data_IF_549999507734
#
_entry.id   IF_549999507734
#
_cell.length_a   1.000
_cell.length_b   1.000
_cell.length_c   1.000
_cell.angle_alpha   90.00
_cell.angle_beta   90.00
_cell.angle_gamma   90.00
#
_symmetry.space_group_name_H-M   'P 1'
#
loop_
_entity.id
_entity.type
_entity.pdbx_description
1 polymer ?
#
# COMPACT_ATOMS: atom_id res chain seq x y z
N UNK A 1 35.02 -7.26 -36.12
CA UNK A 1 36.19 -8.09 -35.32
C UNK A 1 35.87 -8.48 -34.31
N UNK A 2 35.56 -9.39 -33.39
CA UNK A 2 35.34 -10.54 -34.18
C UNK A 2 33.83 -10.93 -32.65
N UNK A 3 32.96 -11.81 -33.62
CA UNK A 3 32.05 -12.75 -32.98
C UNK A 3 32.19 -13.84 -32.50
N UNK A 4 32.33 -14.04 -31.30
CA UNK A 4 32.76 -15.77 -30.62
C UNK A 4 31.50 -16.73 -30.91
N UNK A 5 31.40 -17.56 -32.03
CA UNK A 5 30.53 -18.42 -32.41
C UNK A 5 31.05 -19.89 -31.82
N UNK A 6 30.41 -20.68 -31.64
CA UNK A 6 30.25 -22.09 -31.16
C UNK A 6 30.96 -22.67 -30.18
N UNK A 7 30.81 -24.00 -29.36
CA UNK A 7 30.32 -24.82 -29.91
C UNK A 7 29.57 -26.19 -28.90
N UNK A 8 28.80 -26.63 -29.70
CA UNK A 8 27.92 -27.96 -29.25
C UNK A 8 28.83 -29.09 -28.90
N UNK A 9 28.49 -29.77 -27.97
CA UNK A 9 28.85 -30.73 -27.36
C UNK A 9 27.95 -32.28 -27.73
N UNK A 10 28.31 -33.01 -28.65
CA UNK A 10 27.49 -34.05 -29.14
C UNK A 10 27.11 -35.21 -28.27
N UNK A 11 26.13 -35.60 -28.18
CA UNK A 11 25.65 -36.70 -28.61
C UNK A 11 26.23 -38.28 -27.56
N UNK A 12 25.97 -39.03 -26.54
CA UNK A 12 26.11 -40.47 -26.73
C UNK A 12 24.44 -41.05 -26.30
N UNK A 13 23.66 -41.94 -27.20
CA UNK A 13 22.92 -42.69 -26.55
C UNK A 13 23.10 -43.68 -25.46
N UNK A 14 22.09 -44.20 -24.82
CA UNK A 14 21.92 -45.26 -24.12
C UNK A 14 20.39 -45.87 -24.07
N UNK A 15 19.74 -46.69 -24.96
CA UNK A 15 18.46 -47.39 -25.49
C UNK A 15 18.13 -48.41 -24.11
N UNK A 16 17.41 -47.91 -23.43
CA UNK A 16 16.72 -49.25 -22.38
C UNK A 16 14.95 -48.69 -22.34
N UNK A 17 14.57 -50.20 -23.42
CA UNK A 17 13.19 -49.96 -23.31
C UNK A 17 12.07 -50.60 -22.44
N UNK A 18 11.10 -50.05 -22.52
CA UNK A 18 9.90 -50.89 -22.04
C UNK A 18 9.32 -50.62 -20.48
N UNK A 19 8.65 -50.38 -20.54
CA UNK A 19 7.04 -50.45 -19.62
C UNK A 19 5.68 -49.58 -20.21
N UNK A 20 4.78 -50.24 -20.78
CA UNK A 20 3.89 -49.40 -20.96
C UNK A 20 2.96 -49.47 -19.74
N UNK A 21 2.15 -47.67 -19.98
CA UNK A 21 1.15 -47.54 -18.87
C UNK A 21 0.50 -46.32 -19.68
N UNK A 22 -0.79 -46.07 -20.34
CA UNK A 22 -1.25 -45.62 -20.68
C UNK A 22 -2.02 -44.56 -20.00
N UNK A 23 -2.13 -43.42 -19.79
CA UNK A 23 -2.82 -42.49 -19.43
C UNK A 23 -2.67 -41.37 -20.15
N UNK A 24 -4.17 -41.01 -20.85
CA UNK A 24 -4.38 -39.97 -21.53
C UNK A 24 -5.21 -39.08 -21.07
N UNK A 25 -4.16 -37.82 -19.96
CA UNK A 25 -4.35 -36.61 -19.72
C UNK A 25 -4.79 -35.71 -20.50
N UNK A 26 -6.14 -35.78 -20.82
CA UNK A 26 -6.44 -34.63 -21.69
C UNK A 26 -5.81 -33.49 -20.82
N UNK A 27 -5.03 -32.66 -21.73
CA UNK A 27 -4.93 -31.15 -21.18
C UNK A 27 -5.88 -30.61 -22.12
N UNK A 28 -6.65 -30.35 -21.07
CA UNK A 28 -7.32 -29.10 -20.80
C UNK A 28 -6.24 -28.01 -20.91
N UNK A 29 -6.44 -26.83 -21.55
CA UNK A 29 -6.26 -26.01 -21.60
C UNK A 29 -6.67 -25.12 -20.68
N UNK A 30 -6.11 -25.03 -19.46
CA UNK A 30 -6.49 -24.15 -18.69
C UNK A 30 -6.21 -22.99 -19.15
N UNK A 31 -6.93 -22.28 -19.29
CA UNK A 31 -7.15 -20.55 -19.83
C UNK A 31 -6.13 -19.66 -18.81
N UNK A 32 -5.28 -19.01 -19.01
CA UNK A 32 -4.57 -18.72 -18.39
C UNK A 32 -5.35 -17.99 -17.44
N UNK A 33 -5.52 -18.57 -16.44
CA UNK A 33 -6.62 -17.39 -15.32
C UNK A 33 -4.79 -16.32 -15.15
N UNK A 34 -5.80 -15.32 -14.75
CA UNK A 34 -5.18 -14.06 -14.83
C UNK A 34 -4.25 -14.14 -13.46
N UNK A 35 -3.07 -14.46 -13.27
CA UNK A 35 -2.33 -14.33 -11.85
C UNK A 35 -2.63 -12.45 -11.35
N UNK A 36 -3.53 -12.43 -10.65
CA UNK A 36 -4.07 -11.03 -9.94
C UNK A 36 -3.22 -11.03 -8.70
N UNK A 37 -2.01 -11.30 -8.71
CA UNK A 37 -1.09 -10.72 -7.38
C UNK A 37 -0.93 -9.31 -7.57
N UNK A 38 -2.28 -8.76 -7.06
CA UNK A 38 -2.97 -7.49 -6.77
C UNK A 38 -3.57 -7.97 -5.61
N UNK A 39 -3.20 -8.42 -4.29
CA UNK A 39 -3.16 -8.16 -2.92
C UNK A 39 -4.10 -6.58 -2.65
N UNK A 40 -4.89 -6.08 -3.41
CA UNK A 40 -5.96 -5.00 -3.28
C UNK A 40 -7.19 -5.55 -1.67
N UNK A 41 -7.23 -5.17 -1.42
CA UNK A 41 -7.97 -5.67 0.13
C UNK A 41 -9.11 -4.36 -0.23
N UNK A 42 -9.91 -4.74 -0.08
CA UNK A 42 -11.55 -3.83 -0.02
C UNK A 42 -11.66 -3.22 1.13
N UNK A 43 -12.04 -1.56 0.55
CA UNK A 43 -11.90 -0.41 1.03
C UNK A 43 -13.31 -0.39 1.79
N UNK A 44 -12.77 -1.24 3.30
CA UNK A 44 -14.17 -0.95 3.97
C UNK A 44 -14.05 -1.02 5.28
N UNK A 45 -15.18 -0.68 6.26
CA UNK A 45 -14.26 -0.47 8.32
C UNK A 45 -13.68 -1.26 8.48
N UNK A 46 -14.20 -2.73 8.16
CA UNK A 46 -13.62 -4.08 8.93
C UNK A 46 -12.26 -4.03 8.63
N UNK A 47 -11.49 -3.73 7.41
CA UNK A 47 -10.91 -4.07 6.90
C UNK A 47 -9.36 -2.54 6.80
N UNK A 48 -10.11 -1.87 7.38
CA UNK A 48 -9.35 -0.11 7.75
C UNK A 48 -8.84 -0.30 9.46
N UNK A 49 -9.33 -1.09 10.24
CA UNK A 49 -9.08 -1.22 11.66
C UNK A 49 -7.74 -1.52 11.73
N UNK A 50 -7.24 -1.27 12.86
CA UNK A 50 -5.64 -1.25 13.11
C UNK A 50 -5.22 0.12 13.54
N UNK A 51 -3.43 -0.06 13.65
CA UNK A 51 -2.62 0.75 14.30
C UNK A 51 -2.01 1.15 12.56
N UNK A 52 -1.85 2.45 12.79
CA UNK A 52 -1.05 3.24 11.70
C UNK A 52 0.52 4.14 11.99
N UNK A 53 1.02 4.18 11.38
CA UNK A 53 2.03 5.18 11.01
C UNK A 53 2.30 5.82 9.31
N UNK A 54 2.67 6.92 9.76
CA UNK A 54 2.63 8.03 8.53
C UNK A 54 4.15 7.72 8.29
N UNK A 55 4.16 6.81 7.40
CA UNK A 55 5.26 6.92 6.63
C UNK A 55 5.45 7.29 5.45
N UNK A 56 4.80 8.18 4.42
CA UNK A 56 5.06 9.10 3.41
C UNK A 56 4.15 10.35 3.60
N UNK A 57 4.47 11.38 3.44
CA UNK A 57 3.67 12.82 3.20
C UNK A 57 4.08 13.29 2.15
N UNK A 58 3.35 13.51 1.25
CA UNK A 58 3.43 14.52 -0.23
C UNK A 58 2.87 15.20 0.37
N UNK A 59 3.42 16.83 -0.18
CA UNK A 59 2.57 17.86 -1.28
C UNK A 59 2.35 18.57 -2.66
N UNK A 60 1.69 18.87 -2.70
CA UNK A 60 1.27 19.49 -4.31
C UNK A 60 0.75 20.72 -4.32
N UNK A 61 1.14 21.74 -4.32
CA UNK A 61 0.50 23.11 -4.62
C UNK A 61 -0.31 23.19 -5.90
N UNK A 62 0.17 22.69 -7.01
CA UNK A 62 -1.38 22.39 -8.02
C UNK A 62 -1.05 21.37 -8.95
N UNK A 63 -2.23 21.05 -9.86
CA UNK A 63 -2.09 19.92 -10.61
C UNK A 63 -0.53 19.67 -11.82
N UNK A 64 0.31 20.88 -11.59
CA UNK A 64 1.24 20.74 -12.96
C UNK A 64 2.53 20.86 -11.84
N UNK A 65 2.24 20.91 -10.21
CA UNK A 65 3.67 21.21 -9.43
C UNK A 65 4.29 19.57 -9.00
N UNK A 66 5.45 19.97 -8.68
CA UNK A 66 6.17 18.96 -8.73
C UNK A 66 5.90 18.57 -7.04
N UNK A 67 5.24 17.14 -6.89
CA UNK A 67 5.40 17.08 -5.73
C UNK A 67 6.60 17.02 -4.07
N UNK A 68 6.76 17.79 -3.27
CA UNK A 68 7.70 17.71 -1.97
C UNK A 68 7.04 16.59 -1.22
N UNK A 69 7.82 16.34 -0.43
CA UNK A 69 8.42 15.25 0.52
C UNK A 69 8.14 16.26 1.67
N UNK A 70 6.56 16.49 2.29
CA UNK A 70 6.78 17.14 3.78
C UNK A 70 6.89 16.13 4.45
N UNK A 71 6.87 14.89 4.75
CA UNK A 71 7.18 14.26 5.72
C UNK A 71 8.76 14.39 6.37
N UNK A 72 9.57 14.84 5.65
CA UNK A 72 10.82 15.44 5.58
C UNK A 72 11.19 16.81 6.59
N UNK A 73 10.08 17.46 6.28
CA UNK A 73 9.54 18.66 7.15
C UNK A 73 9.31 18.94 8.48
N UNK A 74 8.74 17.42 9.09
CA UNK A 74 7.85 17.43 10.12
C UNK A 74 8.94 17.10 11.62
N UNK A 75 8.60 17.42 12.06
CA UNK A 75 9.51 17.75 13.52
C UNK A 75 9.83 15.97 13.92
N UNK A 76 10.82 15.80 14.43
CA UNK A 76 11.16 13.64 14.69
C UNK A 76 10.17 12.99 15.52
N UNK A 77 9.35 14.25 16.40
CA UNK A 77 8.20 13.86 17.68
C UNK A 77 6.75 13.32 16.70
N UNK A 78 6.60 13.74 15.27
CA UNK A 78 5.56 13.81 14.71
C UNK A 78 5.33 12.16 13.63
N UNK A 79 7.01 12.22 13.58
CA UNK A 79 6.89 11.16 12.67
C UNK A 79 6.85 9.71 13.14
N UNK A 80 6.64 9.41 14.86
CA UNK A 80 6.54 8.27 15.15
C UNK A 80 5.17 7.94 15.72
N UNK A 81 4.30 9.18 15.27
CA UNK A 81 3.11 8.89 16.07
C UNK A 81 2.02 7.56 15.30
N UNK A 82 1.58 7.25 16.32
CA UNK A 82 0.54 6.10 15.63
C UNK A 82 -0.97 6.33 15.82
N UNK A 83 -1.81 6.50 14.95
CA UNK A 83 -2.87 6.72 14.38
C UNK A 83 -4.07 4.98 14.72
N UNK A 84 -4.61 4.79 15.35
CA UNK A 84 -5.52 3.80 16.43
C UNK A 84 -6.52 3.52 15.51
N UNK A 85 -7.52 3.26 14.62
CA UNK A 85 -8.64 3.02 14.00
C UNK A 85 -9.46 1.75 14.65
N UNK A 86 -10.88 2.12 15.35
CA UNK A 86 -11.21 0.87 16.10
C UNK A 86 -12.37 0.43 15.40
N UNK A 87 -12.89 -0.76 15.43
CA UNK A 87 -14.57 -0.73 14.66
C UNK A 87 -15.71 -0.48 15.10
N UNK A 88 -15.58 0.50 16.57
CA UNK A 88 -16.63 0.97 16.39
C UNK A 88 -16.84 2.56 16.37
N UNK A 89 -15.88 2.96 14.87
CA UNK A 89 -16.58 4.27 14.73
C UNK A 89 -15.50 5.06 15.43
N UNK A 90 -14.28 4.49 16.50
CA UNK A 90 -13.41 6.04 17.40
C UNK A 90 -11.98 5.46 17.00
N UNK A 91 -11.23 6.65 16.89
CA UNK A 91 -9.54 6.47 16.81
C UNK A 91 -8.74 7.08 18.04
N UNK A 92 -7.74 6.94 18.39
CA UNK A 92 -6.61 7.27 18.95
C UNK A 92 -5.73 7.77 18.29
N UNK A 93 -5.23 9.07 18.50
CA UNK A 93 -3.84 9.53 17.75
C UNK A 93 -2.76 9.49 19.20
N UNK A 94 -1.77 8.76 19.25
CA UNK A 94 -0.70 8.69 20.27
C UNK A 94 0.43 9.45 19.89
N UNK A 95 1.21 10.17 20.77
CA UNK A 95 2.28 10.43 20.43
C UNK A 95 3.22 9.78 20.98
N UNK A 96 3.68 8.93 19.99
CA UNK A 96 4.47 7.82 20.84
C UNK A 96 5.83 8.01 20.28
N UNK A 97 6.95 7.32 21.15
CA UNK A 97 8.57 6.82 20.84
C UNK A 97 8.81 8.58 21.25
N UNK A 98 9.66 9.52 20.77
CA UNK A 98 9.94 10.95 20.99
C UNK A 98 9.00 11.60 20.97
N UNK A 99 8.31 11.63 22.87
CA UNK A 99 6.98 12.43 22.71
C UNK A 99 7.38 14.33 22.71
N UNK A 100 6.65 15.06 21.74
CA UNK A 100 6.40 16.57 21.20
C UNK A 100 6.37 16.98 22.25
N UNK A 101 6.53 18.69 22.65
CA UNK A 101 6.13 19.61 23.49
C UNK A 101 4.94 20.49 23.51
N UNK A 102 4.08 20.72 23.54
CA UNK A 102 3.39 19.74 24.43
C UNK A 102 3.05 18.32 23.72
N UNK A 103 2.49 17.44 24.34
CA UNK A 103 2.19 16.00 23.84
C UNK A 103 0.68 15.81 22.94
N UNK A 104 0.95 15.46 21.66
CA UNK A 104 -0.02 15.94 20.73
C UNK A 104 -1.06 14.45 21.00
N UNK A 105 -1.32 14.19 21.63
CA UNK A 105 -2.63 12.88 22.06
C UNK A 105 -3.89 13.49 22.14
N UNK A 106 -4.54 12.39 21.04
CA UNK A 106 -6.49 12.89 20.64
C UNK A 106 -7.04 11.78 20.51
N UNK A 107 -7.99 11.71 20.60
CA UNK A 107 -9.01 10.86 20.31
C UNK A 107 -10.33 11.48 19.73
N UNK A 108 -11.07 10.31 19.28
CA UNK A 108 -11.91 11.40 18.24
C UNK A 108 -12.71 10.15 17.50
N UNK A 109 -13.41 10.50 16.44
CA UNK A 109 -14.70 9.74 15.68
C UNK A 109 -14.49 9.81 13.88
N UNK A 110 -14.15 8.41 13.95
CA UNK A 110 -14.24 8.40 12.26
C UNK A 110 -14.88 7.40 11.38
N UNK A 111 -15.36 7.31 10.24
CA UNK A 111 -16.39 6.76 9.16
C UNK A 111 -15.44 6.59 7.76
N UNK A 112 -16.02 5.97 7.46
CA UNK A 112 -15.77 5.39 5.87
C UNK A 112 -17.41 5.70 5.06
N UNK A 113 -17.07 6.71 4.40
CA UNK A 113 -18.37 6.54 3.09
C UNK A 113 -18.17 6.05 1.53
N UNK A 114 -18.27 5.40 1.73
CA UNK A 114 -17.69 4.86 0.05
C UNK A 114 -16.56 4.88 0.23
N UNK A 115 -15.32 5.62 -0.64
CA UNK A 115 -13.96 6.00 -0.20
C UNK A 115 -14.16 7.46 0.47
N UNK A 116 -14.28 7.79 0.91
CA UNK A 116 -14.35 8.64 1.62
C UNK A 116 -13.96 8.86 3.44
N UNK A 117 -13.26 8.95 3.76
CA UNK A 117 -12.12 9.03 5.43
C UNK A 117 -13.10 10.37 5.84
N UNK A 118 -14.03 10.14 7.19
CA UNK A 118 -14.41 11.25 7.57
C UNK A 118 -14.18 11.01 9.12
N UNK A 119 -13.44 12.67 9.68
CA UNK A 119 -12.89 12.69 11.01
C UNK A 119 -13.53 13.97 11.68
N UNK A 120 -13.70 13.85 13.06
CA UNK A 120 -13.79 15.02 13.47
C UNK A 120 -12.19 15.53 13.93
N UNK A 121 -11.08 15.26 13.19
CA UNK A 121 -9.95 15.41 14.03
C UNK A 121 -8.70 15.02 12.60
N UNK A 122 -7.98 14.18 12.97
CA UNK A 122 -6.63 13.81 12.39
C UNK A 122 -7.10 12.91 10.92
N UNK A 123 -7.73 12.54 10.71
CA UNK A 123 -8.38 11.61 9.60
C UNK A 123 -9.13 11.85 8.54
N UNK A 124 -8.89 12.52 7.36
CA UNK A 124 -10.09 13.01 6.50
C UNK A 124 -8.94 12.58 5.30
N UNK A 125 -10.04 12.74 4.10
CA UNK A 125 -9.74 12.60 2.35
C UNK A 125 -10.23 11.27 2.18
N UNK A 126 -10.22 11.40 0.88
CA UNK A 126 -9.90 10.06 -0.03
C UNK A 126 -9.15 9.25 0.32
N UNK A 127 -9.77 8.35 0.51
CA UNK A 127 -8.69 6.64 -0.02
C UNK A 127 -8.34 6.35 -2.10
N UNK A 128 -7.12 6.59 -2.26
CA UNK A 128 -7.03 5.97 -3.39
C UNK A 128 -6.67 4.82 -3.80
N UNK A 129 -5.99 4.16 -2.43
CA UNK A 129 -5.39 2.53 -2.62
C UNK A 129 -5.82 1.94 -0.96
N UNK A 130 -5.74 0.54 -1.11
CA UNK A 130 -5.67 0.08 0.07
C UNK A 130 -4.90 -1.39 -0.41
N UNK A 131 -3.73 -1.91 0.29
CA UNK A 131 -3.57 -3.53 0.25
C UNK A 131 -3.37 -4.45 1.31
N UNK A 132 -4.18 -4.13 2.41
CA UNK A 132 -4.13 -4.59 3.85
C UNK A 132 -3.51 -4.17 4.59
N UNK A 133 -1.98 -3.60 4.32
CA UNK A 133 -1.12 -3.02 5.21
C UNK A 133 -0.40 -2.00 4.56
N UNK A 134 -0.84 -0.77 3.52
CA UNK A 134 -0.39 0.19 3.04
C UNK A 134 -2.21 0.88 2.78
N UNK A 135 -1.93 2.10 3.35
CA UNK A 135 -3.15 2.52 3.27
C UNK A 135 -2.64 4.32 2.45
N UNK A 136 -3.05 4.66 1.14
CA UNK A 136 -3.54 5.73 0.63
C UNK A 136 -4.57 6.33 0.23
N UNK A 137 -4.42 7.83 0.94
CA UNK A 137 -5.60 8.92 0.90
C UNK A 137 -5.16 9.78 0.83
N UNK A 138 -5.93 11.10 -0.09
CA UNK A 138 -5.50 12.95 0.00
C UNK A 138 -6.04 13.38 0.31
N UNK A 139 -5.94 14.64 0.64
CA UNK A 139 -6.88 15.90 0.80
C UNK A 139 -6.72 16.60 -0.06
N UNK A 140 -7.44 17.72 -0.74
CA UNK A 140 -6.78 18.40 -1.85
C UNK A 140 -7.56 19.88 -1.42
N UNK A 141 -7.36 20.76 -1.57
CA UNK A 141 -7.86 22.29 -1.18
C UNK A 141 -7.26 22.73 0.08
N UNK A 142 -6.60 22.06 0.52
CA UNK A 142 -6.07 22.34 2.46
C UNK A 142 -5.60 23.45 2.85
N UNK A 143 -4.46 23.61 1.81
CA UNK A 143 -4.12 25.00 1.76
C UNK A 143 -4.53 26.30 0.60
N UNK A 144 -4.31 26.15 -0.72
CA UNK A 144 -4.91 26.74 -1.24
C UNK A 144 -5.93 26.08 -2.45
N UNK A 145 -7.02 26.27 -3.28
CA UNK A 145 -7.42 25.82 -4.37
C UNK A 145 -6.22 24.59 -5.84
N UNK A 146 -6.71 23.85 -5.56
CA UNK A 146 -5.69 22.92 -6.04
C UNK A 146 -4.79 22.19 -5.78
N UNK A 147 -4.11 22.26 -4.92
CA UNK A 147 -3.23 22.03 -3.96
C UNK A 147 -3.65 20.55 -3.62
N UNK A 148 -2.50 19.58 -3.39
CA UNK A 148 -2.64 18.33 -2.55
C UNK A 148 -2.04 17.40 -1.83
N UNK A 149 -2.85 16.95 -0.39
CA UNK A 149 -1.82 16.27 0.59
C UNK A 149 -1.90 15.18 -0.12
N UNK A 150 -1.22 14.14 -0.22
CA UNK A 150 -1.12 12.07 -0.35
C UNK A 150 -0.85 11.77 0.93
N UNK A 151 -1.32 11.26 1.67
CA UNK A 151 -0.98 10.33 2.61
C UNK A 151 -0.47 8.68 2.64
N UNK A 152 0.71 7.95 2.85
CA UNK A 152 0.85 6.92 3.37
C UNK A 152 0.93 6.54 4.19
N UNK A 153 0.18 5.83 4.61
CA UNK A 153 0.05 5.15 5.93
C UNK A 153 0.28 3.63 5.97
N UNK A 154 0.90 3.33 6.78
CA UNK A 154 1.37 1.86 6.99
C UNK A 154 1.13 0.80 7.94
N UNK A 155 0.41 -0.21 8.12
CA UNK A 155 0.21 -0.84 9.33
C UNK A 155 0.98 -1.18 10.01
N UNK A 156 1.36 -0.77 11.20
CA UNK A 156 2.14 -1.95 12.49
C UNK A 156 1.50 -3.36 12.51
#
# INVERSE_FOLDING_TARGET
MQLKFMKSASMKWALIALVSGSILYSCKKEDSQPNNNNNSCEVNVANLVGNYKVTALQYKASANATPVDFLAQMEDCEKDDILTLKTNGTYTFTDAGIVCKPDGNQEGTWKLEGKTLISDGILQGTVSSYNCKTLVYYVENSLADGDKFTFTLTKQ
#
